data_IF_083503713006
#
_entry.id   IF_083503713006
#
_cell.length_a   1.000
_cell.length_b   1.000
_cell.length_c   1.000
_cell.angle_alpha   90.00
_cell.angle_beta   90.00
_cell.angle_gamma   90.00
#
_symmetry.space_group_name_H-M   'P 1'
#
loop_
_entity.id
_entity.type
_entity.pdbx_description
1 polymer ?
#
# COMPACT_ATOMS: atom_id res chain seq x y z
N UNK A 1 -2.15 -15.65 -14.34
CA UNK A 1 -2.71 -14.55 -13.75
C UNK A 1 -4.13 -14.69 -13.91
N UNK A 2 -4.74 -14.51 -12.72
CA UNK A 2 -6.32 -14.58 -12.37
C UNK A 2 -6.76 -12.97 -12.43
N UNK A 3 -7.46 -12.62 -13.52
CA UNK A 3 -8.02 -11.59 -13.44
C UNK A 3 -9.47 -11.12 -12.92
N UNK A 4 -9.45 -10.16 -11.96
CA UNK A 4 -10.16 -9.50 -11.11
C UNK A 4 -10.68 -8.33 -11.68
N UNK A 5 -12.25 -7.49 -11.17
CA UNK A 5 -12.14 -6.44 -12.02
C UNK A 5 -12.69 -5.35 -10.63
N UNK A 6 -13.11 -3.93 -11.78
CA UNK A 6 -13.51 -3.25 -10.65
C UNK A 6 -13.13 -3.31 -8.51
N UNK A 7 -13.43 -2.53 -7.89
CA UNK A 7 -13.25 -2.28 -6.61
C UNK A 7 -12.91 -3.52 -6.04
N UNK A 8 -14.16 -4.24 -6.07
CA UNK A 8 -14.07 -5.79 -5.58
C UNK A 8 -13.30 -6.62 -6.13
N UNK A 9 -12.46 -6.49 -7.07
CA UNK A 9 -11.44 -6.95 -7.37
C UNK A 9 -10.28 -6.76 -6.64
N UNK A 10 -9.95 -5.58 -7.17
CA UNK A 10 -9.03 -4.67 -6.40
C UNK A 10 -8.49 -4.80 -4.91
N UNK A 11 -9.78 -4.65 -4.06
CA UNK A 11 -9.44 -5.08 -2.16
C UNK A 11 -9.69 -6.46 -2.38
N UNK A 12 -10.15 -7.47 -2.77
CA UNK A 12 -10.21 -8.82 -2.96
C UNK A 12 -8.59 -9.45 -3.29
N UNK A 13 -8.27 -8.69 -4.21
CA UNK A 13 -6.84 -9.38 -4.51
C UNK A 13 -5.70 -9.05 -3.64
N UNK A 14 -6.05 -7.71 -2.72
CA UNK A 14 -5.03 -7.06 -1.85
C UNK A 14 -5.55 -8.63 -0.82
N UNK A 15 -6.71 -8.36 -0.17
CA UNK A 15 -7.14 -9.45 1.09
C UNK A 15 -6.65 -10.73 0.67
N UNK A 16 -6.71 -11.42 -0.47
CA UNK A 16 -6.34 -12.77 -1.01
C UNK A 16 -4.75 -12.83 -0.54
N UNK A 17 -3.81 -12.08 -1.28
CA UNK A 17 -2.26 -11.67 -0.67
C UNK A 17 -2.08 -11.87 0.49
N UNK A 18 -2.59 -11.31 1.24
CA UNK A 18 -2.56 -11.63 2.73
C UNK A 18 -2.76 -12.98 3.52
N UNK A 19 -3.37 -14.13 2.62
CA UNK A 19 -3.49 -14.99 3.45
C UNK A 19 -2.49 -15.93 3.95
N UNK A 20 -2.13 -16.69 4.81
CA UNK A 20 -1.33 -17.06 5.69
C UNK A 20 -0.47 -15.94 6.34
N UNK A 21 -1.20 -14.64 6.17
CA UNK A 21 -0.35 -14.22 7.48
C UNK A 21 -0.74 -13.47 8.56
N UNK A 22 -0.60 -14.10 10.05
CA UNK A 22 -1.50 -13.64 10.96
C UNK A 22 -2.42 -12.79 10.77
N UNK A 23 -4.03 -13.08 11.70
CA UNK A 23 -4.49 -11.60 12.45
C UNK A 23 -3.91 -11.42 13.48
N UNK A 24 -3.88 -10.15 13.25
CA UNK A 24 -2.74 -8.91 14.42
C UNK A 24 -1.77 -8.81 13.92
N UNK A 25 -0.94 -9.35 12.82
CA UNK A 25 0.23 -8.82 12.14
C UNK A 25 0.52 -7.73 11.92
N UNK A 26 1.71 -6.98 11.56
CA UNK A 26 1.96 -5.44 11.59
C UNK A 26 1.67 -5.57 10.20
N UNK A 27 1.20 -4.56 9.37
CA UNK A 27 1.20 -4.56 7.91
C UNK A 27 2.00 -2.81 8.03
N UNK A 28 2.88 -2.32 7.14
CA UNK A 28 3.37 -1.11 7.33
C UNK A 28 3.01 -0.63 5.64
N UNK A 29 2.06 0.21 5.13
CA UNK A 29 2.43 0.86 4.24
C UNK A 29 3.55 2.11 3.87
N UNK A 30 3.26 1.86 2.76
CA UNK A 30 4.62 3.25 2.41
C UNK A 30 3.61 3.69 0.81
N UNK A 31 4.20 5.26 0.60
CA UNK A 31 2.93 5.26 -0.47
C UNK A 31 3.15 7.10 -0.30
N UNK A 32 2.76 7.62 -1.44
CA UNK A 32 2.74 9.04 -1.93
C UNK A 32 2.15 9.54 -1.03
N UNK A 33 2.48 10.71 -0.17
CA UNK A 33 1.32 11.68 0.48
C UNK A 33 -0.02 11.93 -0.31
N UNK A 34 -0.81 12.53 0.22
CA UNK A 34 -2.39 12.86 -0.47
C UNK A 34 -3.19 11.85 -1.83
N UNK A 35 -1.76 11.34 -2.37
CA UNK A 35 -2.41 10.67 -3.48
C UNK A 35 -2.36 9.15 -3.56
N UNK A 36 -2.05 8.35 -2.72
CA UNK A 36 -1.91 7.01 -2.04
C UNK A 36 -2.78 7.13 -1.09
N UNK A 37 -2.86 7.66 -0.33
CA UNK A 37 -3.86 8.08 1.02
C UNK A 37 -5.03 7.13 1.15
N UNK A 38 -5.98 7.15 0.03
CA UNK A 38 -7.20 7.19 0.05
C UNK A 38 -7.47 5.60 -0.44
N UNK A 39 -6.20 5.37 -1.01
CA UNK A 39 -6.19 3.77 -1.45
C UNK A 39 -5.63 2.85 -0.64
N UNK A 40 -4.79 3.78 0.17
CA UNK A 40 -4.54 2.57 1.73
C UNK A 40 -5.27 3.03 2.43
N UNK A 41 -6.21 3.73 2.81
CA UNK A 41 -7.20 3.42 3.75
C UNK A 41 -8.49 2.35 2.92
N UNK A 42 -8.64 2.71 2.12
CA UNK A 42 -9.73 1.71 0.80
C UNK A 42 -8.95 0.20 1.34
N UNK A 43 -8.13 0.15 1.23
CA UNK A 43 -7.27 -1.14 1.11
C UNK A 43 -7.27 -1.57 2.52
N UNK A 44 -6.92 -0.76 3.73
CA UNK A 44 -6.85 -1.36 5.07
C UNK A 44 -8.35 -1.72 5.72
N UNK A 45 -9.62 -1.06 4.97
CA UNK A 45 -11.08 -1.51 5.17
C UNK A 45 -11.16 -2.36 4.96
N UNK A 46 -10.98 -3.08 3.60
CA UNK A 46 -10.63 -4.86 2.94
C UNK A 46 -10.40 -5.80 3.77
N UNK A 47 -9.17 -5.38 4.83
CA UNK A 47 -8.88 -6.24 6.03
C UNK A 47 -9.41 -6.10 7.20
N UNK A 48 -10.01 -5.11 7.53
CA UNK A 48 -10.58 -4.50 8.93
C UNK A 48 -10.69 -6.23 9.55
N UNK A 49 -11.49 -7.05 9.24
CA UNK A 49 -11.93 -8.15 10.49
C UNK A 49 -10.60 -9.04 10.75
N UNK A 50 -9.38 -8.26 10.23
CA UNK A 50 -8.12 -9.35 10.67
C UNK A 50 -7.35 -8.81 11.96
N UNK A 51 -8.02 -7.76 12.64
CA UNK A 51 -7.37 -6.55 13.78
C UNK A 51 -5.81 -6.46 13.38
N UNK A 52 -5.05 -6.35 12.22
CA UNK A 52 -3.92 -6.10 12.23
C UNK A 52 -3.51 -4.63 12.64
N UNK A 53 -2.32 -4.64 13.09
CA UNK A 53 -1.47 -2.73 13.41
C UNK A 53 -1.30 -2.58 11.87
N UNK A 54 -1.98 -1.49 11.79
CA UNK A 54 -2.04 -0.87 10.15
C UNK A 54 -0.99 0.44 10.61
N UNK A 55 -0.39 0.57 9.74
CA UNK A 55 0.96 1.71 9.84
C UNK A 55 1.04 2.05 8.63
N UNK A 56 1.42 3.85 8.26
CA UNK A 56 1.96 4.40 7.17
C UNK A 56 3.19 5.26 7.46
N UNK A 57 3.82 4.92 6.25
CA UNK A 57 5.12 5.35 6.34
C UNK A 57 4.51 6.16 4.68
N UNK A 58 4.54 7.98 4.97
CA UNK A 58 4.40 8.29 3.94
C UNK A 58 5.55 8.83 3.11
N UNK A 59 5.90 8.35 1.85
CA UNK A 59 6.87 8.84 1.29
C UNK A 59 8.40 8.27 1.52
N UNK A 60 8.12 7.25 2.15
CA UNK A 60 9.17 6.36 2.62
C UNK A 60 9.77 7.23 3.49
N UNK A 61 9.61 8.27 4.29
CA UNK A 61 10.46 9.07 5.60
C UNK A 61 9.37 8.60 7.13
N UNK A 62 10.32 7.76 7.67
CA UNK A 62 9.73 7.41 9.03
C UNK A 62 9.28 8.29 10.04
N UNK A 63 10.30 9.40 10.01
CA UNK A 63 9.99 10.59 10.80
C UNK A 63 8.47 11.21 10.16
N UNK A 64 7.35 11.02 9.37
CA UNK A 64 6.23 10.69 8.92
C UNK A 64 5.42 9.78 9.54
N UNK A 65 5.77 8.64 10.00
CA UNK A 65 5.46 7.19 10.35
C UNK A 65 3.95 7.49 11.35
N UNK A 66 2.57 7.44 10.31
CA UNK A 66 1.35 7.68 10.90
C UNK A 66 0.79 6.07 11.31
N UNK A 67 -0.30 5.86 12.41
CA UNK A 67 -1.20 5.11 12.43
C UNK A 67 -2.12 5.22 11.38
N UNK A 68 -2.75 3.86 11.44
CA UNK A 68 -4.01 4.22 10.93
C UNK A 68 -4.70 3.49 11.36
N UNK A 69 -6.03 3.63 11.59
CA UNK A 69 -7.23 3.55 12.93
C UNK A 69 -8.49 3.72 12.30
N UNK A 70 -9.38 2.30 12.16
CA UNK A 70 -10.99 2.40 12.20
C UNK A 70 -11.41 3.79 12.88
N UNK A 71 -11.96 4.53 12.39
CA UNK A 71 -12.68 5.99 12.45
C UNK A 71 -14.45 5.73 12.82
N UNK A 72 -15.00 5.69 13.80
CA UNK A 72 -16.64 5.40 13.72
C UNK A 72 -17.25 6.42 12.55
N UNK A 73 -17.89 5.44 11.60
CA UNK A 73 -18.84 6.11 10.89
C UNK A 73 -18.13 6.62 9.29
N UNK A 74 -16.49 6.34 9.86
CA UNK A 74 -15.77 7.21 8.71
C UNK A 74 -14.91 6.09 7.78
N UNK A 75 -14.56 4.78 8.46
CA UNK A 75 -14.09 3.99 7.46
C UNK A 75 -12.38 3.67 8.60
N UNK A 76 -11.02 3.81 7.45
CA UNK A 76 -9.97 3.62 8.35
C UNK A 76 -8.83 5.21 7.68
N UNK A 77 -8.83 5.87 8.82
CA UNK A 77 -7.88 7.43 8.46
C UNK A 77 -6.62 7.29 9.02
N UNK A 78 -5.67 7.79 8.37
CA UNK A 78 -4.49 8.23 8.81
C UNK A 78 -4.67 9.05 9.62
N UNK A 79 -4.13 8.86 11.49
CA UNK A 79 -4.35 9.68 12.06
C UNK A 79 -3.18 10.08 12.80
N UNK A 80 -3.19 11.56 13.16
CA UNK A 80 -1.85 12.26 13.66
C UNK A 80 -0.95 11.35 15.14
N UNK A 81 -0.91 10.11 15.27
CA UNK A 81 -0.61 9.47 16.08
C UNK A 81 0.37 8.62 15.62
N UNK A 82 1.66 9.17 16.31
CA UNK A 82 3.02 8.32 15.81
C UNK A 82 2.87 6.67 15.88
N UNK A 83 3.10 5.89 15.26
CA UNK A 83 3.36 5.13 15.20
C UNK A 83 4.79 4.25 15.25
N UNK A 84 5.19 2.97 15.53
CA UNK A 84 6.68 2.08 15.27
C UNK A 84 6.43 1.65 14.41
N UNK A 85 7.11 1.52 13.09
CA UNK A 85 7.06 0.75 11.93
C UNK A 85 8.04 -0.45 12.43
N UNK A 86 8.82 -0.57 13.02
CA UNK A 86 9.55 -1.23 13.21
C UNK A 86 9.27 -3.26 13.39
N UNK A 87 9.87 -4.10 12.70
CA UNK A 87 9.72 -5.49 12.79
C UNK A 87 8.12 -5.53 11.70
N UNK A 88 8.09 -5.72 10.96
CA UNK A 88 6.14 -5.80 10.19
C UNK A 88 6.43 -7.21 9.98
N UNK A 89 5.39 -7.62 9.63
CA UNK A 89 5.23 -8.99 8.88
C UNK A 89 5.27 -8.66 7.22
N UNK A 90 4.46 -7.55 7.28
CA UNK A 90 4.00 -7.22 5.43
C UNK A 90 4.47 -5.99 5.14
N UNK A 91 5.27 -5.19 4.26
CA UNK A 91 5.41 -4.07 3.72
C UNK A 91 4.47 -4.27 2.63
N UNK A 92 3.69 -3.39 2.52
CA UNK A 92 2.77 -2.48 1.01
C UNK A 92 3.27 -1.25 0.22
N UNK A 93 4.11 -1.40 -0.46
CA UNK A 93 4.47 -0.41 -1.36
C UNK A 93 3.63 -0.09 -2.65
N UNK A 94 3.07 1.11 -2.38
CA UNK A 94 2.28 2.13 -3.24
C UNK A 94 3.18 2.56 -4.65
N UNK A 95 2.08 2.00 -5.58
CA UNK A 95 3.17 2.67 -7.16
C UNK A 95 3.09 4.18 -7.37
N UNK A 96 2.13 5.01 -6.62
CA UNK A 96 2.44 6.52 -6.62
C UNK A 96 3.98 7.06 -6.12
N UNK A 97 4.81 6.62 -5.69
CA UNK A 97 6.34 6.13 -5.62
C UNK A 97 7.13 5.83 -6.36
N UNK A 98 6.22 5.61 -7.77
CA UNK A 98 7.13 5.71 -8.65
C UNK A 98 7.24 6.55 -9.84
N UNK A 99 6.22 7.40 -9.34
CA UNK A 99 5.30 8.80 -10.45
C UNK A 99 6.55 9.67 -10.06
N UNK A 100 6.70 10.23 -11.57
CA UNK A 100 8.06 11.56 -11.22
C UNK A 100 7.81 12.22 -10.45
N UNK A 101 6.39 13.22 -10.26
CA UNK A 101 6.17 14.34 -9.60
C UNK A 101 5.93 13.74 -8.03
N UNK A 102 5.58 13.11 -7.61
CA UNK A 102 5.25 12.72 -6.35
C UNK A 102 5.50 11.59 -5.57
N UNK A 103 7.00 11.04 -5.95
CA UNK A 103 7.59 9.76 -5.53
C UNK A 103 9.25 9.82 -5.36
N UNK A 104 9.96 9.04 -4.40
CA UNK A 104 10.71 8.92 -4.73
C UNK A 104 11.51 7.90 -4.53
N UNK A 105 12.97 7.52 -4.97
CA UNK A 105 13.79 6.54 -5.20
C UNK A 105 13.33 4.88 -4.80
N UNK A 106 13.68 4.36 -5.70
CA UNK A 106 13.60 3.01 -5.23
C UNK A 106 14.54 2.41 -4.33
N UNK A 107 15.88 3.07 -4.11
CA UNK A 107 16.69 2.81 -3.01
C UNK A 107 15.99 3.55 -1.85
N UNK A 108 15.13 4.64 -1.59
CA UNK A 108 14.74 5.15 -0.57
C UNK A 108 13.29 4.06 0.25
N UNK A 109 13.08 3.66 -0.57
CA UNK A 109 12.05 2.50 -0.43
C UNK A 109 12.80 0.85 0.34
N UNK A 110 13.95 0.67 -0.43
CA UNK A 110 14.77 -0.39 0.26
C UNK A 110 15.16 -0.12 1.09
N UNK A 111 15.85 1.32 1.45
CA UNK A 111 17.04 1.43 2.49
C UNK A 111 15.87 1.57 4.36
N UNK A 112 14.65 2.48 3.53
CA UNK A 112 12.77 2.02 4.71
C UNK A 112 12.84 1.12 5.39
N UNK A 113 12.41 -0.23 4.34
CA UNK A 113 12.18 -1.44 4.60
C UNK A 113 13.36 -2.08 5.39
N UNK A 114 14.82 -1.85 5.13
CA UNK A 114 16.00 -2.24 5.59
C UNK A 114 15.94 -2.01 7.07
N UNK A 115 15.52 -0.68 7.19
CA UNK A 115 15.67 0.01 8.65
C UNK A 115 14.71 -0.30 9.44
N UNK A 116 13.21 -0.71 9.10
CA UNK A 116 12.03 -1.29 9.89
C UNK A 116 12.51 -2.76 10.13
N UNK A 117 13.21 -3.76 9.52
CA UNK A 117 13.03 -4.88 8.79
C UNK A 117 13.65 -5.61 9.93
N UNK A 118 14.88 -5.19 10.13
CA UNK A 118 15.98 -5.51 11.04
C UNK A 118 16.46 -6.80 10.70
N UNK A 119 16.38 -7.98 11.60
CA UNK A 119 16.35 -9.42 10.78
C UNK A 119 15.31 -10.12 10.73
N UNK A 120 14.30 -9.42 10.41
CA UNK A 120 13.07 -10.13 9.77
C UNK A 120 12.99 -9.85 8.44
N UNK A 121 12.51 -10.76 7.82
CA UNK A 121 12.01 -10.45 6.24
C UNK A 121 10.46 -10.42 6.07
N UNK A 122 9.84 -9.09 5.81
CA UNK A 122 9.08 -8.89 5.54
C UNK A 122 8.39 -9.83 4.22
N UNK A 123 7.30 -9.72 3.94
CA UNK A 123 6.51 -9.86 2.73
C UNK A 123 6.37 -8.68 2.27
N UNK A 124 7.10 -8.73 0.98
CA UNK A 124 6.80 -6.95 0.41
C UNK A 124 5.53 -7.06 -1.01
N UNK A 125 4.57 -6.66 -0.90
CA UNK A 125 3.40 -6.40 -1.76
C UNK A 125 3.53 -5.11 -2.61
N UNK A 126 3.74 -5.07 -3.88
CA UNK A 126 3.57 -3.81 -4.58
C UNK A 126 1.93 -4.19 -5.08
N UNK A 127 1.34 -2.19 -4.95
CA UNK A 127 -0.07 -2.65 -4.78
C UNK A 127 0.29 -0.88 -6.22
N UNK A 128 0.13 -1.16 -7.53
CA UNK A 128 0.15 -0.31 -8.47
C UNK A 128 -1.06 0.20 -9.23
N UNK A 129 -1.20 1.37 -10.58
CA UNK A 129 -2.16 0.92 -11.23
C UNK A 129 -1.14 1.56 -12.49
N UNK A 130 -2.27 1.27 -13.79
CA UNK A 130 -1.35 1.19 -14.93
C UNK A 130 -0.05 0.85 -15.09
N UNK A 131 0.65 -0.23 -14.30
CA UNK A 131 2.00 -1.04 -14.91
C UNK A 131 3.38 -0.06 -14.48
N UNK A 132 2.96 1.15 -13.10
CA UNK A 132 3.95 2.28 -13.01
C UNK A 132 4.98 1.54 -12.87
N UNK A 133 5.42 -0.02 -12.10
CA UNK A 133 6.23 -0.28 -11.46
C UNK A 133 7.38 -1.20 -12.26
N UNK A 134 6.47 -1.70 -13.75
CA UNK A 134 7.37 -2.14 -14.51
C UNK A 134 7.92 -0.88 -15.15
N UNK A 135 7.13 0.01 -15.65
CA UNK A 135 7.33 1.05 -16.34
C UNK A 135 8.44 2.07 -16.25
N UNK A 136 8.28 2.06 -14.73
CA UNK A 136 9.39 2.70 -13.99
C UNK A 136 10.68 1.81 -13.51
N UNK A 137 10.66 0.68 -13.68
CA UNK A 137 11.95 -0.15 -13.70
C UNK A 137 11.95 -1.13 -12.67
N UNK A 138 11.11 -0.53 -11.26
CA UNK A 138 11.30 -0.67 -10.14
C UNK A 138 11.09 -2.46 -9.54
N UNK A 139 10.79 -3.17 -10.62
CA UNK A 139 10.43 -4.74 -10.66
C UNK A 139 11.96 -5.46 -10.77
N UNK A 140 12.97 -4.37 -11.26
CA UNK A 140 13.98 -5.02 -11.20
C UNK A 140 14.79 -4.75 -9.57
N UNK A 141 14.59 -3.65 -8.63
CA UNK A 141 14.96 -2.51 -8.14
C UNK A 141 14.90 -3.20 -6.82
N UNK A 142 13.30 -3.47 -6.68
CA UNK A 142 12.53 -4.09 -4.89
C UNK A 142 12.34 -5.16 -5.28
N UNK A 143 12.57 -6.15 -4.47
CA UNK A 143 11.84 -7.55 -4.59
C UNK A 143 10.76 -7.73 -3.95
N UNK A 144 9.78 -7.53 -5.10
CA UNK A 144 8.34 -7.64 -4.88
C UNK A 144 8.00 -9.27 -4.58
N UNK A 145 7.72 -9.84 -3.75
CA UNK A 145 6.97 -10.90 -3.54
C UNK A 145 5.82 -11.30 -4.57
N UNK A 146 4.80 -10.39 -4.24
CA UNK A 146 3.65 -9.92 -5.27
C UNK A 146 3.51 -8.50 -5.90
N UNK A 147 3.02 -8.83 -6.84
CA UNK A 147 2.39 -7.07 -7.58
C UNK A 147 0.94 -7.39 -7.99
N UNK A 148 0.40 -6.62 -7.20
CA UNK A 148 -1.34 -6.19 -7.41
C UNK A 148 -1.11 -4.59 -8.59
N UNK A 149 -1.35 -5.18 -10.31
CA UNK A 149 -1.83 -3.89 -11.07
C UNK A 149 -2.72 -3.81 -11.14
N UNK A 150 -3.84 -2.82 -11.09
CA UNK A 150 -5.03 -2.41 -11.21
C UNK A 150 -5.15 -1.48 -12.72
N UNK A 151 -5.43 -1.67 -14.07
CA UNK A 151 -6.35 -1.07 -15.36
C UNK A 151 -6.84 -0.41 -14.86
N UNK A 152 -7.12 1.37 -14.79
CA UNK A 152 -8.40 1.88 -14.60
C UNK A 152 -8.88 2.60 -16.10
N UNK A 153 -9.97 2.87 -16.00
CA UNK A 153 -10.51 3.34 -17.30
C UNK A 153 -11.98 4.10 -17.48
N UNK A 154 -11.99 5.59 -18.17
CA UNK A 154 -12.89 6.28 -17.50
C UNK A 154 -13.66 6.62 -18.82
N UNK A 155 -14.94 6.90 -18.49
CA UNK A 155 -15.96 6.94 -19.53
C UNK A 155 -16.47 8.29 -19.45
N UNK A 156 -16.78 9.34 -19.95
CA UNK A 156 -17.36 10.50 -19.58
C UNK A 156 -18.82 10.32 -20.63
N UNK A 157 -19.99 10.82 -20.15
CA UNK A 157 -21.37 10.55 -20.85
C UNK A 157 -22.00 11.97 -20.44
N UNK A 158 -22.41 12.73 -21.56
CA UNK A 158 -22.75 13.91 -21.23
C UNK A 158 -24.10 13.77 -21.33
N UNK A 159 -25.45 14.13 -20.23
CA UNK A 159 -26.24 14.22 -20.78
C UNK A 159 -26.78 15.59 -21.37
N UNK A 160 -27.08 16.00 -22.96
CA UNK A 160 -27.54 16.86 -23.18
C UNK A 160 -29.20 17.08 -22.87
N UNK A 161 -29.43 18.23 -22.38
CA UNK A 161 -30.85 18.60 -22.31
C UNK A 161 -31.86 18.39 -22.97
#
# INVERSE_FOLDING_TARGET
MEKKTGIVGFTGAFRDNLNGISDGSKIVFTGSAAVCTPFIELLSYAIRDKNHELIFVPNADLKQTKMLKMENNLGYNAVDIKANPSNPDVVVVMGGLAMPKFGCSPDDVLNMVKEISNDHNPKIIGVCFMSIFERSGWINSIPFDVIIDTKMETTIYQHLP
#
